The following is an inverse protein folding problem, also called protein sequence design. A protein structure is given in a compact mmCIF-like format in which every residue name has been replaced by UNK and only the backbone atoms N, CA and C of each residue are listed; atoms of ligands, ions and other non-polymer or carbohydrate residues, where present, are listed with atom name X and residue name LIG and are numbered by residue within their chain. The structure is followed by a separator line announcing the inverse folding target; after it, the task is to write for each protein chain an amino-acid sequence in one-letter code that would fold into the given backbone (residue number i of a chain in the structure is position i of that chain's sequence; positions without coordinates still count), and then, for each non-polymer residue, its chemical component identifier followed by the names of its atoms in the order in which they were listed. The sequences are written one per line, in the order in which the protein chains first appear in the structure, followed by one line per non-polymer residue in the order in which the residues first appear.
data_IF_810647253172
#
_entry.id   IF_810647253172
#
_cell.length_a   1.000
_cell.length_b   1.000
_cell.length_c   1.000
_cell.angle_alpha   90.00
_cell.angle_beta   90.00
_cell.angle_gamma   90.00
#
_symmetry.space_group_name_H-M   'P 1'
#
loop_
_entity.id
_entity.type
_entity.pdbx_description
1 polymer ?
#
# COMPACT_ATOMS: atom_id res chain seq x y z
N UNK A 1 -8.97 -5.30 12.69
CA UNK A 1 -9.36 -6.44 11.81
C UNK A 1 -10.58 -5.79 10.76
N UNK A 2 -10.46 -5.65 10.03
CA UNK A 2 -11.53 -4.88 8.87
C UNK A 2 -12.81 -6.14 8.87
N UNK A 3 -12.16 -7.66 8.93
CA UNK A 3 -12.84 -9.06 8.71
C UNK A 3 -13.87 -8.77 10.08
N UNK A 4 -13.45 -8.67 11.00
CA UNK A 4 -14.36 -8.83 12.67
C UNK A 4 -15.46 -7.57 12.85
N UNK A 5 -14.32 -6.55 12.00
CA UNK A 5 -15.77 -5.51 12.24
C UNK A 5 -16.97 -5.75 11.48
N UNK A 6 -16.71 -6.32 9.98
CA UNK A 6 -17.93 -6.77 9.10
C UNK A 6 -18.52 -8.04 10.10
N UNK A 7 -18.27 -8.91 10.40
CA UNK A 7 -18.74 -9.99 11.28
C UNK A 7 -19.66 -9.25 12.65
N UNK A 8 -19.06 -8.96 13.42
CA UNK A 8 -19.25 -7.85 14.26
C UNK A 8 -20.79 -7.32 13.77
N UNK A 9 -20.69 -6.04 12.73
CA UNK A 9 -21.74 -5.65 11.85
C UNK A 9 -22.90 -6.64 12.02
N UNK A 10 -22.40 -7.51 11.55
CA UNK A 10 -24.00 -8.52 11.38
C UNK A 10 -24.59 -9.20 12.48
N UNK A 11 -23.54 -9.83 13.06
CA UNK A 11 -23.84 -10.91 14.24
C UNK A 11 -24.72 -9.60 15.42
N UNK A 12 -24.07 -8.45 15.99
CA UNK A 12 -24.89 -7.34 17.03
C UNK A 12 -25.94 -6.73 16.26
N UNK A 13 -26.09 -6.77 15.07
CA UNK A 13 -27.16 -5.72 14.58
C UNK A 13 -26.89 -4.59 14.84
N UNK A 14 -25.12 -4.24 14.27
CA UNK A 14 -24.19 -3.09 14.46
C UNK A 14 -24.19 -2.47 13.23
N UNK A 15 -24.71 -2.09 11.82
CA UNK A 15 -24.36 -1.61 11.06
C UNK A 15 -23.20 -0.41 10.88
N UNK A 16 -23.41 0.57 11.52
CA UNK A 16 -22.06 1.10 11.73
C UNK A 16 -20.65 0.70 12.13
N UNK A 17 -20.46 -0.53 12.32
CA UNK A 17 -19.06 -1.06 12.55
C UNK A 17 -18.43 -1.72 11.11
N UNK A 18 -19.63 -1.64 10.04
CA UNK A 18 -19.43 -2.03 9.03
C UNK A 18 -18.61 -0.80 7.93
N UNK A 19 -18.59 0.34 7.78
CA UNK A 19 -18.10 1.46 7.54
C UNK A 19 -16.67 1.44 7.33
N UNK A 20 -16.46 1.54 8.81
CA UNK A 20 -14.98 1.40 9.16
C UNK A 20 -14.33 0.43 8.62
N UNK A 21 -14.64 -1.26 8.34
CA UNK A 21 -14.21 -2.20 7.78
C UNK A 21 -14.23 -1.91 6.46
N UNK A 22 -15.18 -1.32 5.63
CA UNK A 22 -15.06 -0.73 3.76
C UNK A 22 -14.14 -0.38 3.98
N UNK A 23 -14.00 1.24 4.70
CA UNK A 23 -12.88 1.63 4.47
C UNK A 23 -11.68 1.14 4.60
N UNK A 24 -11.03 0.66 5.68
CA UNK A 24 -9.83 0.15 5.61
C UNK A 24 -9.61 -0.88 4.25
N UNK A 25 -10.36 -1.87 3.82
CA UNK A 25 -10.42 -2.59 3.05
C UNK A 25 -10.32 -2.18 1.66
N UNK A 26 -11.25 -0.67 0.89
CA UNK A 26 -11.17 -0.19 -0.24
C UNK A 26 -10.56 0.98 -0.11
N UNK A 27 -9.77 1.56 0.97
CA UNK A 27 -8.93 2.52 0.76
C UNK A 27 -7.60 2.20 0.79
N UNK A 28 -7.50 1.55 1.36
CA UNK A 28 -5.58 1.03 1.57
C UNK A 28 -5.34 -0.34 0.57
N UNK A 29 -6.39 -1.47 0.93
CA UNK A 29 -5.49 -3.00 0.19
C UNK A 29 -5.51 -2.81 -1.34
N UNK A 30 -6.09 -1.80 -1.98
CA UNK A 30 -5.85 -1.59 -3.75
C UNK A 30 -4.52 -1.03 -4.13
N UNK A 31 -4.15 -0.35 -3.27
CA UNK A 31 -2.76 0.73 -3.01
C UNK A 31 -1.85 -0.16 -2.83
N UNK A 32 -1.91 -1.11 -1.75
CA UNK A 32 -0.95 -2.13 -1.11
C UNK A 32 -0.86 -3.62 -2.14
N UNK A 33 -1.69 -3.80 -2.68
CA UNK A 33 -1.71 -4.69 -4.06
C UNK A 33 -0.71 -4.01 -5.27
N UNK A 34 -1.11 -2.65 -5.37
CA UNK A 34 -0.25 -2.05 -6.34
C UNK A 34 1.21 -1.92 -6.15
N UNK A 35 1.22 -1.57 -4.68
CA UNK A 35 2.85 -1.47 -4.76
C UNK A 35 3.27 -2.72 -3.97
N UNK A 36 3.32 -3.89 -4.54
CA UNK A 36 3.92 -5.02 -3.87
C UNK A 36 3.52 -6.09 -3.88
N UNK A 37 2.25 -6.10 -3.36
CA UNK A 37 1.57 -7.07 -2.25
C UNK A 37 1.52 -6.52 -0.75
N UNK A 38 0.78 -7.57 0.10
CA UNK A 38 0.49 -7.56 0.92
C UNK A 38 1.75 -7.37 2.04
N UNK A 39 2.86 -6.66 1.82
CA UNK A 39 3.57 -6.30 2.57
C UNK A 39 3.45 -6.23 4.47
N UNK A 40 4.24 -7.27 5.39
CA UNK A 40 3.77 -6.87 6.39
C UNK A 40 3.85 -5.69 7.39
N UNK A 41 4.58 -4.80 6.92
CA UNK A 41 5.05 -3.54 7.78
C UNK A 41 5.23 -2.38 6.72
N UNK A 42 4.20 -1.36 6.68
CA UNK A 42 4.60 0.18 6.25
C UNK A 42 4.68 0.76 7.25
N UNK A 43 5.51 1.31 8.09
CA UNK A 43 6.02 2.15 9.24
C UNK A 43 6.46 3.29 8.74
N UNK A 44 6.05 4.70 8.36
CA UNK A 44 5.19 4.38 7.21
C UNK A 44 5.23 3.96 6.04
N UNK A 45 7.18 4.29 5.77
CA UNK A 45 7.96 3.25 4.40
C UNK A 45 8.01 2.44 4.67
N UNK A 46 7.75 1.28 3.46
CA UNK A 46 7.73 -0.15 3.65
C UNK A 46 8.56 -0.59 4.03
N UNK A 47 8.75 -1.08 5.00
CA UNK A 47 10.27 -1.36 5.83
C UNK A 47 10.28 -2.83 5.65
N UNK A 48 8.87 -3.24 6.30
CA UNK A 48 8.78 -4.74 6.52
C UNK A 48 7.87 -5.32 4.87
N UNK A 49 8.73 -5.61 4.57
CA UNK A 49 8.93 -6.14 2.72
C UNK A 49 7.97 -7.38 2.82
N UNK A 50 8.67 -8.36 4.06
CA UNK A 50 8.33 -9.97 3.65
C UNK A 50 6.35 -9.76 3.80
N UNK A 51 6.03 -10.96 3.28
CA UNK A 51 4.69 -11.39 2.96
C UNK A 51 4.28 -12.70 3.92
N UNK A 52 3.73 -12.72 4.44
CA UNK A 52 3.44 -13.70 5.51
C UNK A 52 1.57 -14.32 5.01
N UNK A 53 2.07 -15.79 5.16
CA UNK A 53 0.61 -16.28 4.59
C UNK A 53 -0.63 -15.85 5.59
N UNK A 54 -0.61 -15.25 6.67
CA UNK A 54 -1.41 -14.67 7.82
C UNK A 54 -1.94 -13.48 6.96
N UNK A 55 -0.75 -12.27 7.04
CA UNK A 55 -1.51 -11.64 6.38
C UNK A 55 -1.87 -11.42 4.85
N UNK A 56 -1.48 -12.62 4.56
CA UNK A 56 -2.52 -12.37 2.81
C UNK A 56 -4.02 -12.98 3.23
N UNK A 57 -3.83 -13.71 4.09
CA UNK A 57 -5.41 -14.38 4.53
C UNK A 57 -6.30 -13.34 5.03
N UNK A 58 -5.29 -12.31 6.16
CA UNK A 58 -6.06 -11.31 6.81
C UNK A 58 -6.61 -10.19 6.08
N UNK A 59 -5.76 -10.18 4.62
CA UNK A 59 -6.76 -8.96 3.62
C UNK A 59 -7.94 -9.39 2.60
N UNK A 60 -7.26 -11.08 2.32
CA UNK A 60 -8.45 -11.94 1.99
C UNK A 60 -9.67 -11.75 2.56
N UNK A 61 -9.85 -12.42 3.85
CA UNK A 61 -10.82 -12.34 4.54
C UNK A 61 -11.41 -10.95 4.55
N UNK A 62 -10.65 -10.20 5.15
CA UNK A 62 -11.95 -9.44 5.36
C UNK A 62 -12.13 -8.58 3.62
N UNK A 63 -11.35 -9.11 2.57
CA UNK A 63 -12.27 -8.58 1.29
C UNK A 63 -13.47 -9.18 0.80
N UNK A 64 -13.63 -10.41 1.50
CA UNK A 64 -14.81 -11.42 1.41
C UNK A 64 -15.62 -10.77 2.58
N UNK A 65 -15.78 -10.82 3.46
CA UNK A 65 -16.57 -10.20 4.20
C UNK A 65 -17.21 -8.87 3.65
N UNK A 66 -16.53 -7.61 2.98
CA UNK A 66 -17.35 -6.94 2.97
C UNK A 66 -17.58 -6.70 0.74
N UNK A 67 -17.67 -7.90 0.57
CA UNK A 67 -18.29 -8.08 -0.86
C UNK A 67 -17.21 -7.76 -1.91
N UNK A 68 -16.00 -7.55 -1.74
CA UNK A 68 -15.36 -6.99 -2.41
C UNK A 68 -14.36 -8.16 -3.19
N UNK A 69 -15.01 -8.91 -4.46
CA UNK A 69 -14.49 -10.47 -4.50
C UNK A 69 -13.62 -10.00 -5.75
N UNK A 70 -13.68 -8.73 -6.81
CA UNK A 70 -12.78 -8.72 -7.55
C UNK A 70 -11.40 -8.34 -7.05
N UNK A 71 -11.52 -7.63 -6.21
CA UNK A 71 -10.29 -7.52 -5.37
C UNK A 71 -9.38 -8.40 -4.44
N UNK A 72 -10.54 -9.58 -3.94
CA UNK A 72 -10.32 -10.47 -3.58
C UNK A 72 -9.49 -11.38 -4.09
N UNK A 73 -9.88 -11.65 -5.45
CA UNK A 73 -8.88 -12.33 -6.76
C UNK A 73 -7.59 -11.91 -6.55
N UNK A 74 -7.22 -10.87 -6.35
CA UNK A 74 -5.83 -10.45 -6.50
C UNK A 74 -5.03 -10.61 -5.29
N UNK A 75 -5.11 -10.67 -4.13
CA UNK A 75 -5.41 -10.85 -2.77
C UNK A 75 -4.92 -12.44 -2.81
N UNK A 76 -5.70 -13.27 -3.35
CA UNK A 76 -5.93 -15.03 -3.23
C UNK A 76 -4.85 -15.61 -4.62
N UNK A 77 -4.36 -14.58 -5.54
CA UNK A 77 -3.35 -15.08 -6.61
C UNK A 77 -2.04 -14.85 -6.05
N UNK A 78 -1.46 -14.67 -4.93
CA UNK A 78 -0.28 -14.62 -4.04
C UNK A 78 0.01 -16.38 -3.50
N UNK A 79 -0.89 -17.19 -3.42
CA UNK A 79 -1.35 -18.41 -2.99
C UNK A 79 -0.81 -19.44 -4.13
N UNK A 80 -1.12 -18.51 -5.16
CA UNK A 80 -1.04 -19.50 -6.52
C UNK A 80 0.25 -19.33 -7.43
N UNK A 81 1.03 -18.30 -6.65
CA UNK A 81 2.39 -17.68 -7.43
C UNK A 81 2.19 -16.62 -8.01
N UNK A 82 0.90 -16.03 -8.19
CA UNK A 82 1.13 -14.56 -8.28
C UNK A 82 1.74 -13.77 -7.45
N UNK A 83 3.13 -14.00 -7.09
CA UNK A 83 4.13 -13.14 -5.73
C UNK A 83 5.42 -13.15 -6.16
N UNK A 84 6.02 -12.08 -5.48
CA UNK A 84 7.22 -11.77 -5.70
C UNK A 84 8.34 -13.36 -5.88
N UNK A 85 7.88 -14.08 -5.65
CA UNK A 85 8.80 -15.12 -5.95
C UNK A 85 8.31 -16.16 -6.79
N UNK A 86 7.33 -16.09 -7.47
CA UNK A 86 6.82 -16.53 -8.86
C UNK A 86 6.32 -17.95 -8.72
N UNK A 87 5.99 -18.06 -7.20
CA UNK A 87 5.72 -19.82 -6.59
C UNK A 87 4.55 -20.08 -6.03
N UNK A 88 3.76 -21.05 -5.93
CA UNK A 88 2.76 -21.41 -5.37
C UNK A 88 3.23 -21.46 -3.73
N UNK A 89 2.52 -21.17 -3.04
CA UNK A 89 2.51 -20.70 -0.96
C UNK A 89 1.89 -21.42 -0.82
N UNK A 90 0.89 -21.94 -1.69
CA UNK A 90 -0.13 -23.40 -1.28
C UNK A 90 -0.34 -24.91 -1.96
N UNK A 91 0.05 -25.93 -1.20
CA UNK A 91 -0.14 -27.27 -2.12
C UNK A 91 -1.40 -27.58 -2.18
N UNK A 92 -2.23 -27.72 -3.08
CA UNK A 92 -3.70 -28.18 -2.82
C UNK A 92 -3.38 -30.16 -2.35
N UNK A 93 -2.40 -30.64 -2.89
CA UNK A 93 -2.25 -31.86 -2.55
C UNK A 93 -2.46 -32.26 -0.80
N UNK A 94 -1.37 -31.53 -0.15
CA UNK A 94 -1.14 -31.96 1.29
C UNK A 94 -1.47 -30.94 1.80
N UNK A 95 -2.47 -29.67 1.54
CA UNK A 95 -2.96 -28.78 2.16
C UNK A 95 -2.10 -27.65 3.03
N UNK A 96 -0.69 -28.24 2.50
CA UNK A 96 0.41 -27.32 3.40
C UNK A 96 0.17 -25.87 2.72
N UNK A 97 1.05 -24.52 3.87
CA UNK A 97 0.60 -23.42 3.43
C UNK A 97 2.37 -22.99 4.29
N UNK A 98 3.20 -22.60 3.36
CA UNK A 98 4.69 -21.63 3.11
C UNK A 98 4.34 -20.68 4.09
N UNK A 99 5.18 -20.39 4.97
CA UNK A 99 5.12 -19.55 6.24
C UNK A 99 5.04 -17.90 5.37
N UNK A 100 5.67 -17.53 4.25
CA UNK A 100 5.79 -16.44 3.39
C UNK A 100 7.24 -16.42 2.44
N UNK A 101 6.96 -15.05 2.46
CA UNK A 101 8.40 -14.71 1.31
C UNK A 101 8.97 -13.43 1.96
N UNK A 102 10.16 -13.54 2.36
CA UNK A 102 10.87 -12.69 2.33
C UNK A 102 10.87 -11.37 1.60
N UNK A 103 11.46 -10.25 2.10
CA UNK A 103 11.67 -8.60 0.93
C UNK A 103 12.36 -9.10 -0.38
N UNK A 104 13.29 -9.69 -0.46
CA UNK A 104 14.27 -10.08 -1.48
C UNK A 104 13.93 -11.57 -2.58
N UNK A 105 12.25 -12.04 -2.06
CA UNK A 105 11.92 -12.90 -2.65
C UNK A 105 11.94 -14.69 -2.09
N UNK A 106 13.14 -14.25 -1.14
CA UNK A 106 12.85 -15.86 -0.42
C UNK A 106 12.24 -16.52 -0.10
N UNK A 107 11.90 -17.57 -0.42
CA UNK A 107 10.72 -18.09 0.38
C UNK A 107 11.19 -18.86 1.79
N UNK A 108 10.73 -18.48 2.92
CA UNK A 108 10.46 -19.19 3.97
C UNK A 108 8.96 -20.41 3.91
N UNK A 109 9.71 -21.81 3.79
CA UNK A 109 8.96 -23.02 3.45
C UNK A 109 8.74 -23.56 4.28
N UNK A 110 8.97 -22.73 6.05
CA UNK A 110 8.24 -23.25 6.95
C UNK A 110 7.03 -23.45 6.68
N UNK A 111 6.35 -24.36 7.80
CA UNK A 111 4.75 -24.74 7.49
C UNK A 111 4.29 -24.76 8.58
N UNK A 112 3.94 -23.83 9.58
CA UNK A 112 3.82 -24.27 10.77
C UNK A 112 2.18 -24.19 10.61
N UNK A 113 1.57 -24.25 12.42
CA UNK A 113 0.33 -24.51 12.18
C UNK A 113 -0.60 -22.88 11.76
N UNK A 114 -0.01 -21.72 12.61
CA UNK A 114 -0.12 -20.27 11.45
C UNK A 114 -0.20 -20.52 10.01
N UNK A 115 0.19 -20.58 9.59
CA UNK A 115 0.54 -20.42 7.98
C UNK A 115 -0.39 -21.68 7.59
N UNK A 116 -0.18 -22.94 7.68
CA UNK A 116 -0.92 -24.00 7.44
C UNK A 116 -3.10 -23.33 7.77
N UNK A 117 -3.24 -23.25 8.57
CA UNK A 117 -4.44 -22.87 9.21
C UNK A 117 -5.06 -21.26 8.37
N UNK A 118 -4.34 -20.46 8.15
CA UNK A 118 -4.70 -19.42 7.43
C UNK A 118 -4.49 -19.75 5.79
N UNK A 119 -3.72 -20.52 5.45
CA UNK A 119 -3.57 -20.60 3.63
C UNK A 119 -4.87 -21.44 3.92
N UNK A 120 -5.40 -22.57 4.39
CA UNK A 120 -6.91 -23.24 4.64
C UNK A 120 -8.07 -22.15 4.95
N UNK A 121 -8.14 -21.51 5.30
CA UNK A 121 -8.99 -20.90 5.80
C UNK A 121 -9.43 -19.79 4.27
N UNK A 122 -7.93 -19.34 3.74
CA UNK A 122 -8.22 -18.58 2.78
C UNK A 122 -9.14 -19.49 1.45
N UNK A 123 -8.33 -21.01 1.27
CA UNK A 123 -9.30 -21.72 0.55
C UNK A 123 -10.77 -21.89 0.89
N UNK A 124 -10.89 -22.19 2.19
CA UNK A 124 -12.39 -22.30 2.29
C UNK A 124 -12.83 -21.13 1.91
N UNK A 125 -12.52 -19.99 2.14
CA UNK A 125 -13.29 -18.78 1.64
C UNK A 125 -13.35 -18.63 0.14
N UNK A 126 -12.32 -19.22 -0.80
CA UNK A 126 -12.52 -19.24 -2.10
C UNK A 126 -13.39 -20.54 -2.60
N UNK A 127 -13.43 -21.51 -1.48
CA UNK A 127 -14.81 -22.31 -1.99
C UNK A 127 -15.71 -21.76 -2.06
N UNK A 128 -15.91 -21.30 -0.82
CA UNK A 128 -17.61 -20.78 -0.61
C UNK A 128 -18.10 -19.52 -1.88
N UNK A 129 -16.80 -19.07 -2.09
CA UNK A 129 -17.22 -18.44 -2.94
C UNK A 129 -16.71 -17.97 -4.65
N UNK A 130 -17.16 -19.23 -5.40
CA UNK A 130 -16.38 -19.40 -6.98
C UNK A 130 -16.56 -18.50 -7.83
N UNK A 131 -17.31 -17.62 -7.79
CA UNK A 131 -17.33 -16.24 -8.11
C UNK A 131 -16.06 -15.49 -8.31
N UNK A 132 -15.34 -15.93 -7.47
CA UNK A 132 -13.65 -15.24 -7.31
C UNK A 132 -12.75 -15.19 -8.29
N UNK A 133 -12.84 -14.76 -9.01
CA UNK A 133 -11.41 -15.47 -10.63
C UNK A 133 -10.32 -16.01 -9.61
N UNK A 134 -9.80 -17.29 -10.41
CA UNK A 134 -8.15 -17.79 -9.96
C UNK A 134 -7.52 -17.43 -10.52
N UNK A 135 -6.77 -15.64 -10.17
CA UNK A 135 -5.72 -15.53 -11.70
C UNK A 135 -4.22 -15.76 -11.11
N UNK A 136 -3.91 -16.10 -12.47
CA UNK A 136 -2.71 -16.68 -12.31
C UNK A 136 -1.52 -15.66 -13.73
N UNK A 137 -0.29 -15.61 -13.14
CA UNK A 137 0.28 -15.42 -14.14
C UNK A 137 1.84 -14.83 -13.46
N UNK A 138 2.89 -13.75 -13.65
CA UNK A 138 3.62 -13.07 -13.18
C UNK A 138 2.94 -12.06 -13.10
N UNK A 139 2.91 -10.88 -11.64
CA UNK A 139 2.63 -10.03 -11.37
C UNK A 139 3.33 -8.83 -12.04
N UNK A 140 2.72 -7.45 -12.58
CA UNK A 140 3.25 -6.82 -13.06
C UNK A 140 2.94 -4.92 -12.64
N UNK A 141 3.32 -4.20 -11.51
CA UNK A 141 3.38 -3.63 -10.68
C UNK A 141 3.42 -2.52 -11.06
N UNK A 142 2.69 -0.88 -11.00
CA UNK A 142 3.30 0.30 -11.67
C UNK A 142 2.80 0.77 -10.21
N UNK A 143 3.23 0.98 -8.98
CA UNK A 143 2.94 1.16 -7.67
C UNK A 143 3.96 2.39 -6.88
N UNK A 144 3.73 2.11 -5.61
CA UNK A 144 4.65 2.78 -4.80
C UNK A 144 6.21 2.19 -4.70
N UNK A 145 6.98 4.09 -5.53
CA UNK A 145 8.51 3.81 -4.94
C UNK A 145 8.77 4.59 -4.18
N UNK A 146 9.91 4.03 -3.74
CA UNK A 146 10.43 5.43 -2.64
C UNK A 146 11.99 5.76 -3.05
N UNK A 147 12.33 6.60 -2.28
CA UNK A 147 13.92 7.39 -2.48
C UNK A 147 14.18 7.59 -1.47
N UNK A 148 14.93 7.46 -0.64
CA UNK A 148 15.50 7.37 0.76
C UNK A 148 16.41 8.52 0.82
N UNK A 149 15.86 9.55 1.61
CA UNK A 149 16.17 10.84 2.18
C UNK A 149 17.86 11.16 1.93
N UNK A 150 18.50 10.55 2.30
CA UNK A 150 19.88 10.29 2.52
C UNK A 150 20.64 10.31 1.20
N UNK A 151 19.55 9.79 -0.11
CA UNK A 151 20.37 10.43 -1.14
C UNK A 151 20.49 11.64 -1.78
N UNK A 152 19.67 12.86 -0.92
CA UNK A 152 19.72 14.02 -1.20
C UNK A 152 21.05 14.79 -1.56
N UNK A 153 21.40 15.68 -2.54
CA UNK A 153 21.99 16.35 -2.49
C UNK A 153 22.49 17.85 -1.19
N UNK A 154 22.64 17.93 -0.43
CA UNK A 154 22.40 19.19 0.72
C UNK A 154 21.52 18.19 1.98
N UNK A 155 21.81 18.67 2.87
CA UNK A 155 21.18 18.88 4.32
C UNK A 155 22.27 17.59 5.26
N UNK A 156 22.09 17.00 6.20
CA UNK A 156 23.40 16.10 6.58
C UNK A 156 22.64 14.86 6.93
N UNK A 157 22.88 13.48 6.64
CA UNK A 157 22.62 12.39 7.18
C UNK A 157 22.84 12.20 8.77
N UNK A 158 21.57 11.59 9.07
CA UNK A 158 22.31 11.03 10.56
C UNK A 158 21.66 10.37 10.90
N UNK A 159 22.77 8.81 11.41
CA UNK A 159 22.71 8.21 11.73
C UNK A 159 21.76 7.27 13.15
N UNK A 160 20.40 7.69 13.92
CA UNK A 160 20.01 7.49 15.38
C UNK A 160 20.83 6.38 15.79
N UNK A 161 20.75 6.06 17.67
CA UNK A 161 21.19 4.75 17.88
C UNK A 161 20.11 3.76 17.64
N UNK A 162 18.94 3.95 17.38
CA UNK A 162 18.37 3.23 17.28
C UNK A 162 17.31 3.79 15.81
N UNK A 163 17.14 2.87 15.26
CA UNK A 163 16.03 3.26 13.76
C UNK A 163 14.75 2.90 14.18
N UNK A 164 14.49 2.25 15.34
CA UNK A 164 13.68 2.36 15.88
C UNK A 164 12.64 3.14 16.80
N UNK A 165 11.55 4.09 16.51
CA UNK A 165 11.78 5.64 17.46
C UNK A 165 11.10 4.88 18.37
N UNK A 166 9.81 3.36 18.68
CA UNK A 166 9.18 3.21 19.76
C UNK A 166 7.59 3.13 19.32
N UNK A 167 7.74 3.86 17.98
CA UNK A 167 6.42 3.80 17.66
C UNK A 167 6.35 3.40 15.87
N UNK A 168 7.57 3.85 15.27
CA UNK A 168 7.58 3.45 13.54
C UNK A 168 9.30 3.22 13.70
N UNK A 169 10.15 3.29 12.13
CA UNK A 169 10.92 3.12 12.06
C UNK A 169 11.50 4.25 10.99
N UNK A 170 12.64 4.66 11.30
CA UNK A 170 13.74 5.35 9.93
C UNK A 170 13.74 3.82 8.93
N UNK A 171 13.84 4.54 7.54
CA UNK A 171 13.49 3.43 6.80
C UNK A 171 15.56 3.65 6.79
N UNK A 172 16.14 2.49 6.14
CA UNK A 172 17.61 1.78 6.48
C UNK A 172 18.28 2.95 7.49
N UNK A 173 17.16 2.49 8.33
CA UNK A 173 18.20 3.24 9.68
C UNK A 173 19.00 4.47 10.10
N UNK A 174 18.15 5.94 8.80
CA UNK A 174 18.70 7.13 8.80
C UNK A 174 17.71 7.65 8.47
N UNK A 175 18.26 8.88 8.49
CA UNK A 175 17.12 10.39 7.95
C UNK A 175 18.38 11.27 8.00
N UNK A 176 17.60 12.21 7.01
CA UNK A 176 18.17 13.65 6.15
C UNK A 176 17.42 14.70 7.29
N UNK A 177 18.79 15.57 7.92
CA UNK A 177 18.30 16.04 8.59
C UNK A 177 18.96 17.34 7.72
N UNK A 178 17.46 18.12 7.60
CA UNK A 178 17.35 19.41 6.83
C UNK A 178 17.49 20.62 7.19
N UNK A 179 18.76 21.46 7.02
CA UNK A 179 18.80 22.81 7.54
C UNK A 179 19.39 23.24 6.49
N UNK A 180 18.70 24.48 5.72
CA UNK A 180 19.41 24.99 3.75
C UNK A 180 18.17 24.43 3.11
N UNK A 181 18.86 23.84 2.38
CA UNK A 181 18.28 23.29 1.29
C UNK A 181 19.13 21.59 0.43
N UNK A 182 18.18 20.85 -0.15
CA UNK A 182 18.58 19.46 -0.05
C UNK A 182 17.90 19.24 -2.10
N UNK A 183 18.39 18.47 -2.54
CA UNK A 183 17.83 18.04 -3.59
C UNK A 183 18.09 16.78 -4.18
N UNK A 184 16.55 15.64 -4.52
CA UNK A 184 16.81 14.71 -5.05
C UNK A 184 16.76 14.43 -6.20
N UNK A 185 17.74 12.88 -6.97
CA UNK A 185 17.28 12.25 -7.92
C UNK A 185 16.02 11.53 -7.77
N UNK A 186 14.74 11.70 -8.70
CA UNK A 186 13.66 10.35 -8.39
C UNK A 186 13.89 9.76 -10.04
N UNK A 187 13.13 8.44 -10.11
CA UNK A 187 13.07 8.01 -11.44
C UNK A 187 12.03 8.60 -11.91
N UNK A 188 12.60 8.79 -13.67
CA UNK A 188 11.67 9.35 -14.95
C UNK A 188 10.44 8.46 -14.29
N UNK A 189 9.29 8.76 -14.38
CA UNK A 189 8.17 7.92 -14.73
C UNK A 189 7.03 8.54 -15.83
N UNK A 190 5.78 7.95 -16.38
CA UNK A 190 5.67 8.32 -17.98
C UNK A 190 4.22 9.25 -17.26
N UNK A 191 4.06 8.64 -16.07
CA UNK A 191 2.88 9.94 -15.85
C UNK A 191 2.99 10.67 -14.36
N UNK A 192 2.43 11.24 -14.30
CA UNK A 192 2.56 12.11 -12.96
C UNK A 192 2.27 11.56 -11.59
N UNK A 193 3.09 11.54 -10.62
CA UNK A 193 3.44 11.08 -9.31
C UNK A 193 2.81 11.62 -8.41
N UNK A 194 2.11 11.70 -7.28
CA UNK A 194 2.16 12.35 -5.73
C UNK A 194 3.47 12.15 -5.13
N UNK A 195 4.12 13.00 -4.67
CA UNK A 195 5.41 12.99 -3.51
C UNK A 195 4.92 13.25 -2.08
N UNK A 196 4.64 12.35 -1.51
CA UNK A 196 5.10 11.87 0.03
C UNK A 196 6.40 12.15 0.82
N UNK A 197 6.65 13.13 1.27
CA UNK A 197 7.93 13.16 2.25
C UNK A 197 7.36 12.42 3.71
N UNK A 198 8.11 11.54 3.82
CA UNK A 198 7.84 11.14 5.54
C UNK A 198 8.91 12.40 6.33
N UNK A 199 7.98 12.89 7.29
CA UNK A 199 8.88 14.17 7.65
C UNK A 199 8.68 13.55 9.30
N UNK A 200 9.52 13.57 10.57
CA UNK A 200 9.08 13.47 11.66
C UNK A 200 8.73 15.07 12.25
N UNK A 201 7.23 14.52 12.59
CA UNK A 201 6.15 15.78 12.63
C UNK A 201 5.99 15.85 13.82
N UNK A 202 6.69 17.03 14.39
CA UNK A 202 7.15 17.53 16.13
C UNK A 202 5.74 18.68 16.42
N UNK A 203 5.57 18.45 17.80
CA UNK A 203 4.38 19.43 18.08
C UNK A 203 4.14 21.01 17.43
N UNK A 204 5.63 21.36 17.08
CA UNK A 204 5.58 22.44 16.80
C UNK A 204 5.49 22.84 15.39
N UNK A 205 4.75 23.92 15.25
CA UNK A 205 4.46 23.92 13.58
C UNK A 205 5.58 24.46 13.07
N UNK A 206 5.93 23.56 11.55
CA UNK A 206 6.81 23.80 10.88
C UNK A 206 6.17 24.19 9.43
N UNK A 207 7.22 24.40 8.53
CA UNK A 207 6.96 24.81 6.95
C UNK A 207 8.21 24.17 6.48
N UNK A 208 7.92 23.75 5.59
CA UNK A 208 9.47 23.15 4.53
C UNK A 208 8.67 24.00 2.97
N UNK A 209 9.61 24.60 1.93
CA UNK A 209 9.80 24.64 0.88
C UNK A 209 10.10 23.79 -0.28
N UNK A 210 8.49 23.20 -0.77
CA UNK A 210 9.07 21.93 -1.66
C UNK A 210 9.23 22.77 -3.59
N UNK A 211 9.89 22.28 -4.23
CA UNK A 211 9.27 22.56 -5.91
C UNK A 211 8.07 22.50 -6.02
N UNK A 212 7.59 21.60 -5.45
CA UNK A 212 6.40 20.95 -5.68
C UNK A 212 5.04 21.65 -4.86
N UNK A 213 5.68 23.55 -3.91
CA UNK A 213 4.62 23.54 -3.33
C UNK A 213 5.40 24.00 -1.51
N UNK A 214 4.92 25.00 -1.05
CA UNK A 214 4.70 24.37 0.23
C UNK A 214 4.50 23.36 1.18
N UNK A 215 4.72 23.22 2.46
CA UNK A 215 4.20 22.32 2.91
C UNK A 215 4.35 22.75 4.56
N UNK A 216 2.84 22.73 5.02
CA UNK A 216 2.62 23.60 6.77
C UNK A 216 2.10 22.11 7.10
N UNK A 217 3.00 21.83 8.73
CA UNK A 217 2.83 20.56 9.51
C UNK A 217 2.84 20.96 10.67
N UNK A 218 2.06 20.11 11.31
CA UNK A 218 2.24 19.73 12.90
C UNK A 218 1.38 19.06 13.64
N UNK A 219 2.44 18.57 14.64
CA UNK A 219 2.13 17.21 14.97
C UNK A 219 0.97 17.09 16.46
N UNK A 220 0.45 16.42 17.01
CA UNK A 220 -0.83 16.75 18.27
C UNK A 220 0.44 16.25 19.33
N UNK A 221 0.41 16.67 20.57
CA UNK A 221 0.77 16.41 21.68
C UNK A 221 1.59 15.22 21.86
N UNK A 222 2.34 14.88 22.73
CA UNK A 222 3.24 13.37 22.58
C UNK A 222 1.81 12.91 23.39
N UNK A 223 1.96 11.71 22.41
CA UNK A 223 1.34 10.22 23.22
C UNK A 223 2.34 9.64 24.60
N UNK A 224 1.52 8.33 24.47
CA UNK A 224 2.21 7.84 25.24
C UNK A 224 3.84 7.02 24.99
N UNK A 225 3.62 6.49 23.61
CA UNK A 225 5.20 6.55 23.48
C UNK A 225 6.35 7.59 23.97
N UNK A 226 7.24 7.02 23.58
CA UNK A 226 8.78 7.61 23.92
C UNK A 226 9.04 8.69 22.48
N UNK A 227 8.59 8.45 21.34
CA UNK A 227 9.31 8.86 20.43
C UNK A 227 8.74 10.26 20.40
N UNK A 228 9.53 11.15 19.87
CA UNK A 228 9.30 12.46 20.21
C UNK A 228 9.06 13.34 19.08
N UNK A 229 8.25 12.40 18.07
CA UNK A 229 7.36 13.18 17.04
C UNK A 229 6.56 11.90 16.64
N UNK A 230 6.13 11.96 14.83
CA UNK A 230 5.21 11.26 14.58
C UNK A 230 6.15 10.99 13.47
N UNK A 231 6.77 9.78 12.47
CA UNK A 231 6.71 10.07 11.12
C UNK A 231 5.87 9.42 10.20
N UNK A 232 5.45 10.68 9.72
CA UNK A 232 3.96 10.62 8.77
C UNK A 232 4.60 11.66 7.52
N UNK A 233 3.68 10.59 6.11
CA UNK A 233 3.60 10.92 4.87
C UNK A 233 2.94 11.85 4.76
N UNK A 234 3.56 13.44 4.15
CA UNK A 234 3.02 14.78 4.09
C UNK A 234 2.70 14.75 2.46
N UNK A 235 1.42 14.81 2.06
CA UNK A 235 1.23 15.31 0.43
C UNK A 235 1.64 16.09 -0.08
N UNK A 236 2.96 16.19 -0.95
CA UNK A 236 3.04 17.78 -1.57
C UNK A 236 1.71 18.25 -2.43
N UNK A 237 1.79 19.95 -2.58
CA UNK A 237 0.56 20.24 -2.98
C UNK A 237 -0.18 20.19 -4.77
N UNK A 238 1.31 19.54 -4.94
CA UNK A 238 1.31 19.51 -6.32
C UNK A 238 2.01 17.89 -7.06
N UNK A 239 1.69 17.29 -8.12
CA UNK A 239 1.86 16.02 -8.17
C UNK A 239 3.17 16.41 -9.07
N UNK A 240 4.59 15.63 -8.85
CA UNK A 240 5.73 15.64 -9.92
C UNK A 240 5.08 15.70 -10.98
N UNK A 241 5.48 16.77 -12.03
CA UNK A 241 5.29 15.62 -13.69
C UNK A 241 5.54 14.80 -14.04
N UNK A 242 5.05 14.36 -15.48
CA UNK A 242 5.58 12.70 -15.99
C UNK A 242 7.08 13.37 -16.24
N UNK A 243 8.54 12.50 -16.37
CA UNK A 243 9.47 12.52 -16.56
C UNK A 243 10.12 13.58 -15.79
N UNK A 244 9.58 14.26 -15.05
CA UNK A 244 10.21 14.76 -14.21
C UNK A 244 11.30 13.90 -13.09
N UNK A 245 12.58 14.45 -13.46
CA UNK A 245 13.83 13.57 -12.15
C UNK A 245 14.01 14.13 -11.08
N UNK A 246 13.56 15.56 -10.68
CA UNK A 246 14.46 16.50 -9.87
C UNK A 246 13.51 16.73 -8.52
N UNK A 247 13.17 16.54 -7.57
CA UNK A 247 13.04 17.25 -6.30
C UNK A 247 13.46 18.17 -5.53
N UNK A 248 13.52 19.37 -5.23
CA UNK A 248 14.07 19.93 -4.07
C UNK A 248 12.78 20.75 -2.91
N UNK A 249 13.77 20.72 -1.56
CA UNK A 249 13.42 21.42 -0.60
C UNK A 249 14.31 22.26 0.28
N UNK A 250 13.48 23.19 0.86
CA UNK A 250 14.07 24.30 1.58
C UNK A 250 13.99 24.08 3.09
N UNK A 251 14.47 24.97 4.14
CA UNK A 251 13.89 24.79 5.20
C UNK A 251 14.73 24.02 6.20
N UNK A 252 13.92 23.41 7.63
CA UNK A 252 14.45 22.77 8.53
C UNK A 252 13.38 21.57 8.96
N UNK A 253 13.69 20.23 8.47
CA UNK A 253 13.23 19.16 9.19
C UNK A 253 13.97 17.85 9.41
N UNK A 254 13.51 16.84 9.52
CA UNK A 254 13.89 15.52 9.56
C UNK A 254 12.97 15.28 8.22
N UNK A 255 13.91 14.05 7.47
CA UNK A 255 13.32 13.58 6.23
C UNK A 255 13.53 11.87 6.28
N UNK A 256 12.66 11.29 6.36
CA UNK A 256 13.18 10.06 6.49
C UNK A 256 13.12 9.36 4.81
N UNK A 257 12.34 9.48 3.70
CA UNK A 257 12.41 9.23 2.47
C UNK A 257 11.11 10.07 1.92
N UNK A 258 11.38 9.97 0.57
CA UNK A 258 10.33 10.28 -0.58
C UNK A 258 9.50 9.10 -1.05
N UNK A 259 8.05 9.34 -0.36
CA UNK A 259 7.01 8.44 -1.50
C UNK A 259 6.91 8.68 -2.96
N UNK A 260 6.56 8.04 -3.45
CA UNK A 260 6.46 8.33 -4.95
C UNK A 260 5.31 7.70 -5.76
N UNK A 261 4.47 8.01 -5.92
CA UNK A 261 2.91 7.18 -6.20
C UNK A 261 2.31 7.95 -7.53
N UNK A 262 2.25 6.95 -8.24
CA UNK A 262 1.42 7.24 -9.50
C UNK A 262 -0.16 7.67 -9.54
N UNK A 263 -0.30 8.72 -10.27
CA UNK A 263 -1.75 9.18 -10.25
C UNK A 263 -2.40 8.16 -10.73
N UNK A 264 -2.49 7.46 -11.25
CA UNK A 264 -3.11 6.14 -11.33
C UNK A 264 -2.19 4.64 -11.30
N UNK A 265 -1.92 4.25 -10.07
CA UNK A 265 -1.52 2.96 -9.74
C UNK A 265 -2.19 1.64 -10.39
N UNK A 266 -1.00 0.80 -10.66
CA UNK A 266 -2.14 -0.59 -11.32
C UNK A 266 -0.85 -1.94 -10.68
N UNK A 267 -2.01 -3.28 -10.93
CA UNK A 267 -1.43 -4.44 -11.13
C UNK A 267 -1.87 -4.93 -11.92
N UNK A 268 -1.15 -5.90 -12.87
CA UNK A 268 -1.53 -6.49 -13.96
C UNK A 268 -1.27 -8.02 -13.97
N UNK A 269 -1.56 -9.03 -13.35
CA UNK A 269 -2.05 -10.81 -12.97
C UNK A 269 -2.76 -11.30 -14.23
N UNK A 270 -1.88 -11.59 -15.06
CA UNK A 270 -2.15 -12.52 -16.43
C UNK A 270 -3.49 -11.02 -17.37
N UNK A 271 -4.50 -11.46 -17.51
CA UNK A 271 -5.56 -10.81 -18.28
C UNK A 271 -6.26 -10.20 -17.71
N UNK A 272 -6.06 -9.86 -15.92
CA UNK A 272 -6.88 -8.88 -14.84
C UNK A 272 -5.61 -7.61 -14.69
N UNK A 273 -6.11 -7.03 -14.80
CA UNK A 273 -5.62 -5.52 -14.30
C UNK A 273 -6.60 -4.47 -13.09
N UNK A 274 -6.14 -4.06 -11.63
CA UNK A 274 -6.17 -3.31 -10.64
C UNK A 274 -5.86 -2.16 -11.29
N UNK A 275 -6.37 -1.37 -11.43
CA UNK A 275 -6.11 -0.21 -11.09
C UNK A 275 -6.42 1.20 -10.04
N UNK A 276 -5.98 1.95 -9.97
CA UNK A 276 -6.14 2.71 -8.05
C UNK A 276 -6.07 4.29 -8.76
N UNK A 277 -7.06 4.92 -8.07
CA UNK A 277 -6.80 6.32 -8.97
C UNK A 277 -6.22 7.53 -7.71
N UNK A 278 -5.34 7.75 -7.21
CA UNK A 278 -4.95 8.92 -6.53
C UNK A 278 -5.30 9.96 -6.88
N UNK A 279 -6.11 10.51 -8.15
CA UNK A 279 -6.01 11.98 -8.65
C UNK A 279 -7.79 12.31 -8.02
N UNK A 280 -7.47 13.57 -7.83
CA UNK A 280 -9.14 14.07 -7.68
C UNK A 280 -9.97 14.36 -8.94
N UNK A 281 -9.67 13.70 -9.92
CA UNK A 281 -10.74 13.84 -10.83
C UNK A 281 -10.91 11.99 -11.62
N UNK A 282 -11.80 11.75 -12.04
CA UNK A 282 -12.02 10.65 -12.64
C UNK A 282 -11.20 10.37 -14.05
N UNK A 283 -10.42 9.07 -13.89
CA UNK A 283 -9.63 8.58 -15.19
C UNK A 283 -10.22 7.82 -16.16
N UNK A 284 -10.73 8.30 -17.50
CA UNK A 284 -11.05 6.82 -18.70
C UNK A 284 -9.81 6.22 -19.21
N UNK A 285 -9.97 5.11 -19.29
CA UNK A 285 -8.77 4.16 -19.03
C UNK A 285 -9.39 3.28 -20.60
N UNK A 286 -7.93 2.60 -21.42
CA UNK A 286 -8.60 2.11 -22.05
C UNK A 286 -9.05 0.43 -21.60
N UNK A 287 -10.20 -0.36 -22.23
CA UNK A 287 -10.44 -1.17 -21.82
C UNK A 287 -12.19 -1.89 -22.46
N UNK A 288 -12.71 -2.44 -22.20
CA UNK A 288 -13.90 -3.08 -22.30
C UNK A 288 -14.64 -3.82 -21.29
N UNK A 289 -14.17 -4.58 -20.19
CA UNK A 289 -14.56 -5.13 -19.16
C UNK A 289 -14.56 -4.70 -17.99
N UNK A 290 -14.87 -3.71 -17.35
CA UNK A 290 -14.60 -2.88 -16.10
C UNK A 290 -15.46 -3.06 -15.29
N UNK A 291 -14.89 -2.88 -13.75
CA UNK A 291 -15.83 -2.73 -12.78
C UNK A 291 -15.15 -1.53 -11.94
N UNK A 292 -16.11 -0.29 -12.35
CA UNK A 292 -15.13 0.58 -11.77
C UNK A 292 -16.10 0.69 -10.48
N UNK A 293 -15.18 1.15 -9.02
CA UNK A 293 -15.76 0.88 -8.03
C UNK A 293 -15.21 2.42 -6.85
N UNK A 294 -16.34 2.98 -6.52
CA UNK A 294 -15.89 4.21 -6.09
C UNK A 294 -14.80 4.37 -4.49
N UNK A 295 -14.18 5.51 -4.28
CA UNK A 295 -13.65 5.65 -2.87
C UNK A 295 -14.37 4.65 -1.66
N UNK A 296 -15.76 4.46 -1.67
CA UNK A 296 -16.34 4.23 -0.71
C UNK A 296 -16.41 2.12 -1.02
N UNK A 297 -15.95 2.14 -2.04
CA UNK A 297 -16.25 0.67 -2.69
C UNK A 297 -17.63 0.37 -3.18
N UNK A 298 -18.00 1.39 -3.55
CA UNK A 298 -19.49 1.08 -3.86
C UNK A 298 -19.05 1.13 -5.79
N UNK A 299 -19.82 -0.12 -6.12
CA UNK A 299 -19.91 -0.30 -7.83
C UNK A 299 -20.67 0.37 -8.30
N UNK A 300 -19.77 1.61 -9.26
CA UNK A 300 -20.80 2.58 -9.95
C UNK A 300 -20.76 2.55 -11.20
N UNK A 301 -20.07 1.80 -11.73
CA UNK A 301 -20.80 1.20 -13.37
C UNK A 301 -19.87 0.18 -13.57
N UNK A 302 -20.41 -0.70 -14.50
CA UNK A 302 -20.33 -1.43 -15.54
C UNK A 302 -19.64 -1.18 -17.09
N UNK A 303 -18.51 -1.93 -17.45
CA UNK A 303 -18.13 -1.78 -19.04
C UNK A 303 -17.12 -0.66 -19.48
N UNK A 304 -17.74 0.79 -19.70
CA UNK A 304 -16.75 1.60 -19.57
C UNK A 304 -15.51 2.17 -18.83
N UNK A 305 -14.22 1.90 -19.09
CA UNK A 305 -13.43 1.46 -17.76
C UNK A 305 -13.27 3.12 -17.54
N UNK A 306 -13.34 3.61 -15.98
CA UNK A 306 -13.18 4.79 -15.57
C UNK A 306 -12.75 4.89 -14.00
N UNK A 307 -11.75 5.05 -13.69
CA UNK A 307 -11.36 5.34 -12.47
C UNK A 307 -11.77 5.94 -11.44
N UNK A 308 -12.80 6.18 -10.89
CA UNK A 308 -13.08 7.48 -10.14
C UNK A 308 -11.77 7.23 -9.03
N UNK A 309 -11.98 9.18 -8.51
CA UNK A 309 -11.11 9.80 -7.36
C UNK A 309 -11.17 8.61 -6.18
N UNK A 310 -10.34 8.70 -5.32
CA UNK A 310 -9.74 7.85 -4.39
C UNK A 310 -10.42 6.22 -4.59
N UNK A 311 -11.21 6.04 -5.43
CA UNK A 311 -11.35 4.29 -6.03
C UNK A 311 -10.50 3.75 -6.57
N UNK A 312 -10.90 2.70 -6.62
CA UNK A 312 -10.25 1.71 -8.21
C UNK A 312 -11.25 0.62 -9.27
N UNK A 313 -10.52 0.18 -10.13
CA UNK A 313 -10.70 -0.26 -11.36
C UNK A 313 -10.39 -1.79 -11.86
N UNK A 314 -11.40 -2.73 -11.51
CA UNK A 314 -10.74 -3.98 -12.35
C UNK A 314 -11.41 -4.40 -13.87
N UNK A 315 -10.61 -4.61 -14.27
CA UNK A 315 -10.41 -5.28 -15.97
C UNK A 315 -10.28 -6.23 -16.11
N UNK A 316 -10.82 -6.66 -16.88
CA UNK A 316 -10.76 -8.38 -17.04
C UNK A 316 -10.74 -8.56 -18.80
N UNK A 317 -10.02 -8.35 -19.22
CA UNK A 317 -9.38 -8.84 -20.90
C UNK A 317 -9.52 -9.73 -20.98
#
# INVERSE_FOLDING_TARGET
MPSALAAASSVLGRPDLLGPAIGDTVGFTPLLLASGGPDNGWLPVPIDRSQIAYGVDARLQALVAVGQHHLAAFAAAWYFGSNRAGQPMYDPTTGRTYDGISGDGTINRNSGAESSIHGQLSMLALDAHPEIARLSGTPTYDGLQIVEAETATGGEVVTPPSAWTGESQWSNGSYLSLDGTAAWTVPAATQPRLVLPVVNVLETSSRTLWSLGPLDYQGGPQGISAAPGALLPLTLPKPLPARATTITAAGTAQIDALLLLPLLSSLKIGNATLLVNLDTHPRPVAGKNAWNYNSSGHLVTQGKPIVQPGGFTVLLD
#
